data_IF_637563808889
#
_entry.id   IF_637563808889
#
_cell.length_a   1.000
_cell.length_b   1.000
_cell.length_c   1.000
_cell.angle_alpha   90.00
_cell.angle_beta   90.00
_cell.angle_gamma   90.00
#
_symmetry.space_group_name_H-M   'P 1'
#
loop_
_entity.id
_entity.type
_entity.pdbx_description
1 polymer ?
#
# COMPACT_ATOMS: atom_id res chain seq x y z
N UNK A 1 29.38 22.93 17.04
CA UNK A 1 29.08 20.93 16.61
C UNK A 1 27.90 20.79 16.37
N UNK A 2 26.94 19.98 15.26
CA UNK A 2 26.28 19.55 14.97
C UNK A 2 26.69 17.90 15.58
N UNK A 3 25.28 17.85 16.28
CA UNK A 3 25.48 16.51 16.93
C UNK A 3 25.45 15.12 15.41
N UNK A 4 25.89 14.32 15.77
CA UNK A 4 26.13 13.12 14.84
C UNK A 4 25.12 12.18 15.71
N UNK A 5 24.05 11.46 15.44
CA UNK A 5 23.07 10.33 15.78
C UNK A 5 23.78 9.15 14.83
N UNK A 6 23.89 8.15 15.95
CA UNK A 6 24.43 6.93 15.41
C UNK A 6 23.43 5.84 16.20
N UNK A 7 23.36 4.74 15.33
CA UNK A 7 22.35 3.76 16.19
C UNK A 7 23.41 2.67 16.77
N UNK A 8 22.85 2.32 17.53
CA UNK A 8 23.88 1.13 18.45
C UNK A 8 23.08 -0.41 18.20
N UNK A 9 23.75 -1.06 17.81
CA UNK A 9 23.34 -2.35 16.86
C UNK A 9 23.93 -3.47 17.59
N UNK A 10 24.99 -3.43 18.12
CA UNK A 10 25.53 -4.21 19.44
C UNK A 10 26.71 -4.30 19.99
N UNK A 11 27.40 -5.42 20.87
CA UNK A 11 28.65 -5.33 21.56
C UNK A 11 29.20 -6.68 21.14
N UNK A 12 30.69 -6.47 20.68
CA UNK A 12 31.41 -8.18 20.21
C UNK A 12 32.95 -8.12 21.23
N UNK A 13 32.83 -9.18 21.98
CA UNK A 13 34.25 -9.21 22.77
C UNK A 13 35.22 -9.65 21.79
N UNK A 14 36.86 -8.83 21.78
CA UNK A 14 37.49 -9.05 20.76
C UNK A 14 38.91 -9.79 21.48
N UNK A 15 39.00 -11.11 20.80
CA UNK A 15 39.53 -12.06 21.95
C UNK A 15 41.12 -11.86 20.63
N UNK A 16 42.42 -11.44 21.42
CA UNK A 16 43.35 -11.24 20.89
C UNK A 16 44.34 -10.00 20.97
N UNK A 17 43.80 -9.22 22.34
CA UNK A 17 44.65 -8.36 22.54
C UNK A 17 45.57 -8.70 24.21
N UNK A 18 47.00 -8.65 24.19
CA UNK A 18 47.20 -9.07 25.55
C UNK A 18 46.90 -8.02 26.55
N UNK A 19 45.67 -7.44 26.81
CA UNK A 19 45.78 -6.50 27.48
C UNK A 19 44.64 -7.32 28.65
N UNK A 20 44.80 -7.19 30.17
CA UNK A 20 44.36 -8.24 31.17
C UNK A 20 42.73 -7.24 31.06
N UNK A 21 42.44 -6.76 29.99
CA UNK A 21 41.03 -5.78 30.55
C UNK A 21 40.23 -6.30 29.11
N UNK A 22 38.83 -7.14 29.46
CA UNK A 22 38.11 -7.54 28.28
C UNK A 22 37.83 -6.60 27.28
N UNK A 23 38.52 -6.53 25.96
CA UNK A 23 38.23 -4.58 24.88
C UNK A 23 37.10 -5.40 24.23
N UNK A 24 36.14 -4.92 24.10
CA UNK A 24 34.64 -4.41 23.11
C UNK A 24 34.71 -4.06 22.06
N UNK A 25 34.16 -4.31 21.33
CA UNK A 25 33.57 -3.65 19.82
C UNK A 25 32.78 -2.92 19.77
N UNK A 26 32.19 -1.92 19.70
CA UNK A 26 30.90 -1.63 19.61
C UNK A 26 30.00 -1.03 18.04
N UNK A 27 29.45 -1.96 17.93
CA UNK A 27 28.74 -1.80 16.05
C UNK A 27 27.76 -1.27 16.52
N UNK A 28 28.57 -0.05 15.52
CA UNK A 28 27.60 1.50 15.03
C UNK A 28 27.43 1.59 13.64
N UNK A 29 25.72 1.90 13.39
CA UNK A 29 25.44 2.01 12.30
C UNK A 29 25.09 3.50 12.33
N UNK A 30 24.59 3.94 10.92
CA UNK A 30 23.84 5.02 10.54
C UNK A 30 22.64 5.27 11.11
N UNK A 31 21.78 6.34 11.69
CA UNK A 31 20.53 6.10 12.07
C UNK A 31 19.85 5.56 10.82
N UNK A 32 18.65 4.44 11.04
CA UNK A 32 18.13 4.14 9.85
C UNK A 32 17.65 5.22 8.82
N UNK A 33 18.05 5.09 8.12
CA UNK A 33 18.04 6.13 6.66
C UNK A 33 16.59 6.04 6.30
N UNK A 34 15.99 7.05 7.21
CA UNK A 34 14.51 7.15 6.81
C UNK A 34 13.90 5.62 5.87
N UNK A 35 13.41 4.90 6.56
CA UNK A 35 12.77 3.51 6.08
C UNK A 35 11.70 4.75 5.64
N UNK A 36 11.41 3.95 3.97
CA UNK A 36 10.68 5.00 2.94
C UNK A 36 8.98 3.48 3.41
N UNK A 37 8.30 4.81 3.70
CA UNK A 37 6.79 4.26 4.22
C UNK A 37 6.32 3.77 3.13
N UNK A 38 6.02 2.34 2.89
CA UNK A 38 5.67 1.66 2.01
C UNK A 38 4.76 2.41 1.67
N UNK A 39 4.29 2.90 0.49
CA UNK A 39 3.35 3.20 -0.41
C UNK A 39 2.46 2.23 -0.82
N UNK A 40 1.07 2.36 -0.57
CA UNK A 40 0.16 1.31 -1.15
C UNK A 40 -1.08 1.97 -1.82
N UNK A 41 -1.91 1.29 -3.02
CA UNK A 41 -2.70 1.94 -4.12
C UNK A 41 -3.97 1.54 -3.53
N UNK A 42 -4.75 2.81 -3.62
CA UNK A 42 -6.01 2.27 -2.88
C UNK A 42 -6.85 2.59 -4.07
N UNK A 43 -7.82 1.91 -4.46
CA UNK A 43 -9.39 2.86 -5.34
C UNK A 43 -10.27 2.83 -4.24
N UNK A 44 -10.58 4.75 -4.98
CA UNK A 44 -11.99 5.33 -4.35
C UNK A 44 -13.11 4.53 -4.97
N UNK A 45 -13.88 3.38 -4.53
CA UNK A 45 -14.82 2.77 -5.09
C UNK A 45 -15.88 3.31 -5.17
N UNK A 46 -16.45 4.47 -4.63
CA UNK A 46 -17.48 5.30 -4.76
C UNK A 46 -17.29 6.38 -6.03
N UNK A 47 -16.02 6.65 -5.90
CA UNK A 47 -15.77 7.34 -7.13
C UNK A 47 -15.47 6.44 -8.64
N UNK A 48 -15.20 5.18 -8.79
CA UNK A 48 -15.46 4.10 -9.65
C UNK A 48 -16.58 4.11 -9.75
N UNK A 49 -18.02 4.37 -8.78
CA UNK A 49 -19.36 3.98 -9.24
C UNK A 49 -20.30 5.19 -9.72
N UNK A 50 -19.25 6.34 -9.17
CA UNK A 50 -20.05 7.46 -10.25
C UNK A 50 -19.75 7.74 -11.41
N UNK A 51 -18.33 7.01 -11.64
CA UNK A 51 -17.69 7.45 -13.06
C UNK A 51 -17.94 6.27 -14.05
N UNK A 52 -18.67 4.92 -13.40
CA UNK A 52 -19.49 4.35 -14.61
C UNK A 52 -20.67 4.86 -14.93
N UNK A 53 -21.59 5.35 -13.99
CA UNK A 53 -23.04 5.84 -14.45
C UNK A 53 -22.68 6.83 -15.61
N UNK A 54 -21.40 7.54 -16.15
CA UNK A 54 -21.39 8.56 -16.64
C UNK A 54 -21.37 7.69 -18.16
N UNK A 55 -22.45 8.39 -18.42
CA UNK A 55 -22.23 7.67 -19.96
C UNK A 55 -22.31 8.37 -21.00
N UNK A 56 -21.60 9.44 -21.00
CA UNK A 56 -20.98 10.33 -22.20
C UNK A 56 -19.49 10.41 -22.51
N UNK A 57 -19.16 8.90 -22.53
CA UNK A 57 -17.55 8.73 -23.06
C UNK A 57 -17.36 8.19 -23.84
N UNK A 58 -16.26 9.17 -24.60
CA UNK A 58 -16.14 9.05 -26.16
C UNK A 58 -15.78 7.40 -27.19
N UNK A 59 -15.36 6.95 -25.61
CA UNK A 59 -14.84 5.37 -25.86
C UNK A 59 -15.82 4.22 -26.24
N UNK A 60 -16.98 4.65 -25.04
CA UNK A 60 -18.54 3.66 -25.49
C UNK A 60 -18.94 4.19 -26.61
N UNK A 61 -19.18 4.91 -26.91
CA UNK A 61 -19.76 6.01 -28.08
C UNK A 61 -19.59 5.16 -29.08
N UNK A 62 -18.38 3.99 -29.20
CA UNK A 62 -18.45 3.73 -30.86
C UNK A 62 -18.48 2.37 -30.81
N UNK A 63 -19.67 1.73 -29.57
CA UNK A 63 -19.83 0.35 -29.22
C UNK A 63 -21.01 0.20 -30.02
N UNK A 64 -21.35 -0.66 -31.06
CA UNK A 64 -22.83 -0.45 -31.94
C UNK A 64 -23.61 -1.04 -30.91
N UNK A 65 -24.96 -0.42 -31.40
CA UNK A 65 -26.10 -1.39 -30.49
C UNK A 65 -26.39 -2.45 -30.43
N UNK A 66 -26.46 -3.15 -31.91
CA UNK A 66 -26.43 -4.50 -32.55
C UNK A 66 -25.23 -5.10 -32.69
N UNK A 67 -24.71 -5.65 -32.42
CA UNK A 67 -23.58 -6.97 -32.53
C UNK A 67 -23.66 -8.44 -33.28
N UNK A 68 -23.45 -8.28 -34.37
CA UNK A 68 -23.47 -9.21 -35.22
C UNK A 68 -22.62 -10.21 -35.92
N UNK A 69 -21.17 -9.87 -35.23
CA UNK A 69 -19.85 -10.50 -35.91
C UNK A 69 -19.40 -11.14 -34.50
N UNK A 70 -18.53 -11.64 -34.81
CA UNK A 70 -17.29 -11.91 -33.56
C UNK A 70 -16.28 -11.01 -33.42
N UNK A 71 -16.28 -9.66 -34.54
CA UNK A 71 -15.51 -9.26 -34.31
C UNK A 71 -15.92 -7.64 -33.48
N UNK A 72 -17.00 -7.63 -33.66
CA UNK A 72 -17.90 -6.61 -33.00
C UNK A 72 -17.84 -7.16 -31.46
N UNK A 73 -18.12 -8.36 -31.10
CA UNK A 73 -17.80 -8.52 -29.76
C UNK A 73 -16.35 -8.36 -29.41
N UNK A 74 -15.54 -8.82 -30.14
CA UNK A 74 -14.22 -8.39 -29.52
C UNK A 74 -13.56 -7.10 -29.18
N UNK A 75 -14.27 -5.91 -30.30
CA UNK A 75 -14.17 -4.59 -30.22
C UNK A 75 -14.94 -4.69 -28.57
N UNK A 76 -16.08 -4.52 -28.99
CA UNK A 76 -16.85 -4.77 -27.44
C UNK A 76 -16.40 -4.54 -25.97
N UNK A 77 -15.92 -5.88 -26.21
CA UNK A 77 -14.89 -6.39 -24.82
C UNK A 77 -14.06 -5.80 -24.55
N UNK A 78 -12.79 -5.42 -25.62
CA UNK A 78 -11.74 -4.41 -26.21
C UNK A 78 -12.22 -3.17 -25.13
N UNK A 79 -13.05 -2.34 -25.41
CA UNK A 79 -13.65 -0.87 -25.58
C UNK A 79 -13.99 -1.16 -23.92
N UNK A 80 -14.99 -1.87 -23.38
CA UNK A 80 -15.86 -1.92 -22.32
C UNK A 80 -14.26 -2.32 -21.12
N UNK A 81 -13.39 -3.00 -21.52
CA UNK A 81 -12.17 -3.69 -20.59
C UNK A 81 -11.35 -2.13 -20.10
N UNK A 82 -11.33 -1.56 -21.55
CA UNK A 82 -9.85 -0.63 -21.55
C UNK A 82 -10.80 0.63 -20.95
N UNK A 83 -12.45 0.50 -20.55
CA UNK A 83 -13.17 2.09 -19.88
C UNK A 83 -13.16 1.59 -18.36
N UNK A 84 -12.91 0.16 -18.27
CA UNK A 84 -13.23 -0.11 -16.52
C UNK A 84 -11.60 0.12 -16.14
N UNK A 85 -10.69 -0.20 -16.59
CA UNK A 85 -9.56 -0.07 -16.30
C UNK A 85 -9.16 1.62 -16.22
N UNK A 86 -9.45 2.21 -16.79
CA UNK A 86 -9.30 3.77 -16.90
C UNK A 86 -9.81 4.06 -15.59
N UNK A 87 -11.09 3.92 -15.58
CA UNK A 87 -11.61 4.48 -14.39
C UNK A 87 -11.42 3.98 -13.28
N UNK A 88 -10.63 2.85 -12.90
CA UNK A 88 -10.42 2.18 -11.55
C UNK A 88 -8.79 3.17 -11.65
N UNK A 89 -8.19 2.92 -12.42
CA UNK A 89 -7.10 3.84 -12.73
C UNK A 89 -7.09 5.18 -12.37
N UNK A 90 -8.35 5.89 -12.60
CA UNK A 90 -7.96 7.73 -12.47
C UNK A 90 -8.99 7.45 -10.86
N UNK A 91 -9.35 6.36 -10.64
CA UNK A 91 -10.01 6.76 -8.96
C UNK A 91 -8.96 5.67 -8.22
N UNK A 92 -7.46 5.38 -8.26
CA UNK A 92 -6.83 4.94 -7.62
C UNK A 92 -6.18 6.01 -7.02
N UNK A 93 -5.57 6.19 -5.42
CA UNK A 93 -4.62 6.96 -4.78
C UNK A 93 -3.68 6.59 -4.31
N UNK A 94 -2.63 6.95 -3.83
CA UNK A 94 -1.40 6.48 -3.34
C UNK A 94 -1.11 6.88 -1.61
N UNK A 95 -1.07 6.27 -0.94
CA UNK A 95 -1.51 6.49 0.32
C UNK A 95 -0.47 5.91 1.45
N UNK A 96 0.29 6.46 2.11
CA UNK A 96 1.33 5.63 3.43
C UNK A 96 0.38 4.40 3.80
N UNK A 97 1.47 3.29 3.27
CA UNK A 97 1.06 2.00 4.52
C UNK A 97 1.46 2.77 5.64
N UNK A 98 0.67 3.19 6.08
CA UNK A 98 0.67 4.07 7.76
C UNK A 98 0.94 2.27 8.68
N UNK A 99 1.83 1.79 9.11
CA UNK A 99 1.93 0.62 10.44
C UNK A 99 1.27 1.34 11.41
N UNK A 100 0.52 2.84 11.63
CA UNK A 100 -0.20 2.78 12.52
C UNK A 100 -1.62 2.00 12.20
N UNK A 101 -2.11 0.75 12.26
CA UNK A 101 -3.17 0.20 12.19
C UNK A 101 -3.61 0.50 14.05
N UNK A 102 -4.41 1.37 14.19
CA UNK A 102 -4.83 2.51 15.04
C UNK A 102 -5.84 1.27 15.92
N UNK A 103 -5.07 0.60 17.10
CA UNK A 103 -5.04 -0.42 18.03
C UNK A 103 -6.57 -0.22 18.25
N UNK A 104 -7.70 -1.13 17.58
CA UNK A 104 -9.04 -1.36 18.03
C UNK A 104 -9.45 -0.85 19.54
N UNK A 105 -10.03 -0.08 19.83
CA UNK A 105 -10.46 0.73 21.31
C UNK A 105 -10.90 -0.70 21.94
N UNK A 106 -10.38 -1.05 23.22
CA UNK A 106 -10.80 -1.96 23.75
C UNK A 106 -12.36 -2.47 24.18
N UNK A 107 -13.08 -0.88 24.14
CA UNK A 107 -14.46 -1.54 24.01
C UNK A 107 -15.21 -2.01 22.84
N UNK A 108 -14.63 -1.67 21.83
CA UNK A 108 -15.09 -2.39 20.39
C UNK A 108 -14.75 -3.90 20.65
N UNK A 109 -13.34 -4.41 20.67
CA UNK A 109 -13.23 -5.88 21.27
C UNK A 109 -13.81 -6.48 22.35
N UNK A 110 -14.18 -5.79 22.99
CA UNK A 110 -15.45 -6.38 24.32
C UNK A 110 -16.60 -6.65 23.56
N UNK A 111 -17.04 -6.32 22.45
CA UNK A 111 -18.47 -5.79 21.93
C UNK A 111 -18.06 -7.03 20.58
N UNK A 112 -17.24 -6.90 20.23
CA UNK A 112 -16.88 -7.95 19.29
C UNK A 112 -17.19 -9.71 19.26
N UNK A 113 -16.13 -9.45 20.98
CA UNK A 113 -16.37 -10.60 21.69
C UNK A 113 -17.59 -10.99 22.55
N UNK A 114 -18.85 -10.45 22.81
CA UNK A 114 -19.78 -10.87 23.23
C UNK A 114 -20.72 -11.12 22.10
N UNK A 115 -20.57 -10.57 20.70
CA UNK A 115 -21.40 -11.18 19.86
C UNK A 115 -21.43 -12.67 18.95
N UNK A 116 -19.78 -12.59 19.54
CA UNK A 116 -19.27 -14.20 19.33
C UNK A 116 -19.51 -15.05 19.76
N UNK A 117 -19.72 -14.82 20.84
CA UNK A 117 -19.92 -16.16 22.10
C UNK A 117 -21.69 -15.90 22.10
N UNK A 118 -22.67 -15.49 21.50
CA UNK A 118 -23.83 -16.38 21.53
C UNK A 118 -24.10 -17.06 20.17
#
# INVERSE_FOLDING_TARGET
>A
MKGVALNFNGIETIHGLTSDHRPVMLKMGPPDGGRSIPIRKITNWKRVSTALEEIDTPNLNSIPNDIASTDEIDFAIGALTNHVRTVVEVSEREVPASSDRRKCPPDILELIRAKNAS
#
